data_IF_784975392502
#
_entry.id   IF_784975392502
#
_cell.length_a   1.000
_cell.length_b   1.000
_cell.length_c   1.000
_cell.angle_alpha   90.00
_cell.angle_beta   90.00
_cell.angle_gamma   90.00
#
_symmetry.space_group_name_H-M   'P 1'
#
loop_
_entity.id
_entity.type
_entity.pdbx_description
1 polymer ?
#
# COMPACT_ATOMS: atom_id res chain seq x y z
N UNK A 1 8.64 15.41 -10.92
CA UNK A 1 8.65 14.53 -9.83
C UNK A 1 8.08 13.60 -10.06
N UNK A 2 8.87 11.98 -9.78
CA UNK A 2 8.14 10.90 -10.83
C UNK A 2 6.38 10.72 -9.82
N UNK A 3 5.96 10.17 -10.75
CA UNK A 3 4.51 9.75 -10.90
C UNK A 3 4.23 8.49 -9.83
N UNK A 4 4.02 8.08 -9.12
CA UNK A 4 3.61 6.56 -8.72
C UNK A 4 1.82 6.39 -8.73
N UNK A 5 1.45 4.92 -8.78
CA UNK A 5 0.02 4.65 -8.86
C UNK A 5 0.31 3.35 -8.17
N UNK A 6 -1.03 3.44 -6.88
CA UNK A 6 -1.36 2.58 -6.03
C UNK A 6 -1.99 1.52 -6.30
N UNK A 7 -2.32 0.94 -6.71
CA UNK A 7 -3.14 -0.48 -7.68
C UNK A 7 -3.46 -1.66 -5.89
N UNK A 8 -4.29 -1.98 -5.79
CA UNK A 8 -4.82 -2.84 -4.92
C UNK A 8 -5.60 -4.08 -5.70
N UNK A 9 -4.46 -4.88 -5.75
CA UNK A 9 -4.71 -6.56 -6.04
C UNK A 9 -5.64 -7.46 -4.83
N UNK A 10 -6.59 -7.74 -5.19
CA UNK A 10 -7.85 -8.50 -4.14
C UNK A 10 -7.62 -9.83 -4.83
N UNK A 11 -7.28 -10.75 -4.40
CA UNK A 11 -7.96 -12.54 -4.86
C UNK A 11 -7.19 -11.88 -6.31
N UNK A 12 -8.16 -12.13 -7.36
CA UNK A 12 -8.07 -11.99 -8.66
C UNK A 12 -8.08 -10.88 -9.23
N UNK A 13 -8.55 -9.79 -8.88
CA UNK A 13 -9.15 -8.48 -8.97
C UNK A 13 -7.87 -7.61 -8.48
N UNK A 14 -8.13 -6.55 -9.69
CA UNK A 14 -7.07 -5.42 -9.68
C UNK A 14 -7.98 -3.83 -9.75
N UNK A 15 -7.69 -3.40 -8.62
CA UNK A 15 -8.41 -2.44 -8.77
C UNK A 15 -7.52 -1.14 -8.33
N UNK A 16 -7.20 -0.56 -9.48
CA UNK A 16 -6.81 0.51 -10.46
C UNK A 16 -6.50 2.01 -9.87
N UNK A 17 -5.62 2.51 -8.96
CA UNK A 17 -5.62 4.04 -9.01
C UNK A 17 -5.22 5.07 -10.04
N UNK A 18 -5.90 5.31 -10.23
CA UNK A 18 -5.67 6.18 -11.70
C UNK A 18 -5.24 7.50 -11.05
N UNK A 19 -5.28 8.12 -9.94
CA UNK A 19 -5.02 9.46 -9.40
C UNK A 19 -3.65 9.01 -9.71
N UNK A 20 -3.23 8.49 -8.96
CA UNK A 20 -1.29 8.35 -8.58
C UNK A 20 -1.33 9.39 -7.40
N UNK A 21 0.10 9.42 -6.96
CA UNK A 21 0.93 10.43 -6.16
C UNK A 21 2.13 10.82 -6.91
N UNK A 22 2.39 12.27 -6.84
CA UNK A 22 3.91 12.70 -7.48
C UNK A 22 5.10 12.67 -5.95
N UNK A 23 5.76 11.83 -6.27
CA UNK A 23 6.57 11.42 -4.96
C UNK A 23 8.34 11.90 -5.41
N UNK A 24 8.62 11.80 -4.42
CA UNK A 24 10.29 12.36 -5.05
C UNK A 24 11.06 10.26 -5.34
N UNK A 25 10.89 9.89 -4.29
CA UNK A 25 11.95 8.28 -5.10
C UNK A 25 10.70 7.55 -4.32
N UNK A 26 11.04 5.96 -4.45
CA UNK A 26 10.56 4.95 -4.21
C UNK A 26 10.57 4.68 -2.83
N UNK A 27 11.60 5.44 -1.94
CA UNK A 27 11.43 4.89 -0.18
C UNK A 27 9.86 6.40 -0.24
N UNK A 28 9.86 7.29 -0.33
CA UNK A 28 8.69 7.92 -0.18
C UNK A 28 7.18 6.90 -0.54
N UNK A 29 7.84 6.47 -1.56
CA UNK A 29 6.25 5.69 -2.38
C UNK A 29 6.22 4.57 -1.23
N UNK A 30 7.23 3.99 -0.80
CA UNK A 30 6.92 2.65 0.59
C UNK A 30 6.63 3.53 2.10
N UNK A 31 7.08 4.61 2.29
CA UNK A 31 6.07 5.57 3.71
C UNK A 31 4.57 5.70 3.48
N UNK A 32 4.16 5.89 2.15
CA UNK A 32 2.45 6.55 1.48
C UNK A 32 2.42 4.95 1.76
N UNK A 33 2.36 4.43 0.87
CA UNK A 33 1.67 2.99 1.10
C UNK A 33 1.16 2.53 2.46
N UNK A 34 2.23 2.58 3.52
CA UNK A 34 1.86 2.20 4.65
C UNK A 34 1.29 3.18 5.43
N UNK A 35 0.92 4.45 4.84
CA UNK A 35 -0.03 5.21 6.07
C UNK A 35 -1.51 4.71 5.09
N UNK A 36 -1.46 4.48 3.44
CA UNK A 36 -2.71 4.37 2.72
C UNK A 36 -3.39 3.16 3.39
N UNK A 37 -2.63 1.76 3.49
CA UNK A 37 -3.01 0.69 4.39
C UNK A 37 -3.46 0.88 5.15
N UNK A 38 -3.30 1.31 6.56
CA UNK A 38 -3.70 1.93 7.64
C UNK A 38 -4.58 2.09 7.36
N UNK A 39 -4.69 3.33 7.08
CA UNK A 39 -6.17 4.42 6.58
C UNK A 39 -7.26 2.88 6.42
N UNK A 40 -7.22 2.38 5.05
CA UNK A 40 -7.82 1.72 4.55
C UNK A 40 -8.01 0.97 5.83
N UNK A 41 -7.59 -0.34 6.67
CA UNK A 41 -7.61 -0.84 7.72
C UNK A 41 -8.64 -0.50 8.46
N UNK A 42 -8.22 0.86 8.72
CA UNK A 42 -9.61 1.73 10.06
C UNK A 42 -10.68 2.53 9.73
N UNK A 43 -10.90 2.36 8.39
CA UNK A 43 -11.96 2.97 7.69
C UNK A 43 -12.81 1.68 7.16
N UNK A 44 -12.34 0.71 7.73
CA UNK A 44 -13.15 -0.48 6.68
C UNK A 44 -13.15 -1.08 5.26
N UNK A 45 -12.00 -0.53 4.70
CA UNK A 45 -11.65 -0.93 3.44
C UNK A 45 -11.81 0.80 2.38
N UNK A 46 -12.02 0.33 0.99
CA UNK A 46 -12.17 1.18 0.07
C UNK A 46 -13.79 0.63 -0.44
N UNK A 47 -14.72 1.69 -0.57
CA UNK A 47 -15.95 1.12 -0.76
C UNK A 47 -16.18 0.35 -1.82
N UNK A 48 -15.26 -0.28 -3.09
CA UNK A 48 -15.21 -1.74 -3.37
C UNK A 48 -14.42 -2.50 -3.28
N UNK A 49 -14.12 -2.76 -1.85
CA UNK A 49 -13.26 -3.95 -1.20
C UNK A 49 -14.08 -4.78 0.38
N UNK A 50 -14.12 -5.61 0.41
CA UNK A 50 -14.64 -6.00 1.89
C UNK A 50 -13.45 -5.76 2.78
N UNK A 51 -13.84 -6.09 4.07
CA UNK A 51 -12.93 -5.80 4.82
C UNK A 51 -12.23 -7.37 5.22
N UNK A 52 -12.47 -8.25 4.92
CA UNK A 52 -12.28 -9.49 4.42
C UNK A 52 -11.05 -9.47 3.93
N UNK A 53 -11.49 -8.77 2.74
CA UNK A 53 -10.07 -9.45 1.63
C UNK A 53 -9.15 -8.50 1.33
N UNK A 54 -9.35 -7.19 2.57
CA UNK A 54 -7.90 -6.64 2.57
C UNK A 54 -7.12 -7.57 3.61
N UNK A 55 -7.61 -8.41 4.25
CA UNK A 55 -6.28 -9.53 4.42
C UNK A 55 -5.52 -10.02 3.95
N UNK A 56 -6.34 -10.39 2.54
CA UNK A 56 -5.11 -11.06 1.63
C UNK A 56 -4.74 -9.94 0.47
N UNK A 57 -5.28 -8.62 0.58
CA UNK A 57 -4.79 -8.03 -0.45
C UNK A 57 -3.10 -7.41 -0.72
N UNK A 58 -2.63 -7.08 -1.64
CA UNK A 58 -1.40 -6.49 -1.97
C UNK A 58 -1.72 -5.20 -2.60
N UNK A 59 -1.05 -4.55 -1.98
CA UNK A 59 -0.57 -2.98 -2.54
C UNK A 59 0.50 -3.13 -3.59
N UNK A 60 0.20 -2.97 -5.04
CA UNK A 60 1.15 -2.54 -6.36
C UNK A 60 1.34 -0.99 -5.94
N UNK A 61 2.61 -0.77 -6.26
CA UNK A 61 3.37 0.70 -6.36
C UNK A 61 3.60 0.49 -7.72
N UNK A 62 3.50 1.27 -8.90
CA UNK A 62 3.69 1.03 -10.19
C UNK A 62 3.94 2.86 -10.36
N UNK A 63 5.26 2.75 -11.25
CA UNK A 63 5.89 3.80 -11.59
C UNK A 63 4.78 4.66 -12.74
N UNK A 64 5.61 5.51 -13.60
CA UNK A 64 4.76 6.41 -14.94
C UNK A 64 4.64 5.48 -16.13
N UNK A 65 5.81 4.08 -15.93
CA UNK A 65 5.51 2.84 -17.60
C UNK A 65 5.08 1.94 -16.99
N UNK A 66 4.70 2.06 -15.79
CA UNK A 66 3.26 0.62 -15.49
C UNK A 66 4.30 -0.24 -14.91
N UNK A 67 5.73 0.07 -14.32
CA UNK A 67 6.61 -0.90 -13.75
C UNK A 67 6.28 -1.09 -12.42
N UNK A 68 6.31 -2.03 -12.03
CA UNK A 68 6.01 -2.50 -10.94
C UNK A 68 7.24 -2.77 -9.46
N UNK A 69 6.87 -0.79 -8.63
CA UNK A 69 7.89 -0.69 -7.71
C UNK A 69 8.67 -1.24 -6.68
N UNK A 70 7.29 -1.74 -6.06
CA UNK A 70 7.20 -1.84 -5.00
C UNK A 70 5.76 -2.89 -5.08
N UNK A 71 6.17 -4.20 -4.00
CA UNK A 71 4.27 -4.69 -3.85
C UNK A 71 4.71 -4.76 -2.04
N UNK A 72 3.25 -4.67 -1.73
CA UNK A 72 3.24 -4.42 -0.33
C UNK A 72 2.01 -4.97 0.40
N UNK A 73 2.08 -6.09 0.79
CA UNK A 73 1.11 -7.21 1.60
C UNK A 73 -0.15 -6.53 2.50
N UNK A 74 -1.04 -6.63 2.61
CA UNK A 74 -1.49 -5.71 3.66
C UNK A 74 -1.28 -6.79 4.92
N UNK A 75 -1.02 -7.61 4.94
CA UNK A 75 -0.34 -8.59 6.10
C UNK A 75 0.77 -7.82 6.72
N UNK A 76 1.83 -7.75 5.77
CA UNK A 76 2.80 -7.00 6.57
C UNK A 76 2.38 -5.82 7.33
N UNK A 77 1.29 -4.71 7.18
CA UNK A 77 1.06 -3.72 8.09
C UNK A 77 0.40 -4.35 9.49
N UNK A 78 0.26 -5.50 9.61
CA UNK A 78 -0.63 -6.27 10.52
C UNK A 78 -0.23 -6.70 11.03
N UNK A 79 1.67 -7.34 10.92
CA UNK A 79 2.35 -7.81 11.28
C UNK A 79 3.49 -6.80 12.16
N UNK A 80 3.46 -5.61 11.23
CA UNK A 80 4.74 -4.71 11.63
C UNK A 80 4.75 -4.57 12.80
N UNK A 81 5.75 -5.09 13.98
CA UNK A 81 6.26 -4.77 15.07
C UNK A 81 6.85 -3.48 15.43
N UNK A 82 6.52 -2.48 14.48
CA UNK A 82 7.27 -1.17 14.69
C UNK A 82 7.10 -0.02 16.07
N UNK A 83 5.65 -0.77 16.63
CA UNK A 83 5.44 -0.62 18.21
C UNK A 83 6.47 -1.35 18.73
N UNK A 84 7.76 -1.62 18.77
CA UNK A 84 8.85 -1.69 19.40
C UNK A 84 9.61 -0.31 19.30
N UNK A 85 9.61 -0.22 20.90
CA UNK A 85 10.05 0.87 21.12
C UNK A 85 11.44 0.60 20.54
N UNK A 86 12.37 1.48 19.88
CA UNK A 86 13.82 1.19 19.84
C UNK A 86 14.68 0.40 20.96
N UNK A 87 15.56 -0.62 20.86
CA UNK A 87 16.50 -1.13 21.73
C UNK A 87 17.23 -0.15 21.51
N UNK A 88 17.91 0.64 21.79
CA UNK A 88 18.31 1.46 22.69
C UNK A 88 19.36 0.43 22.47
N UNK A 89 20.76 0.34 21.52
CA UNK A 89 21.96 -0.67 22.07
C UNK A 89 23.07 -0.03 22.50
#
# INVERSE_FOLDING_TARGET
>A
MPRYFFHTRIGGDLISDPQGADLRDPDQAWEVARVMIRQLLREGGRPEAAPRDLITAILEVTDEAGEIVLEFPFSEVLIDPADRPPTTH
#
